data_IF_358711431714
#
_entry.id   IF_358711431714
#
_cell.length_a   1.000
_cell.length_b   1.000
_cell.length_c   1.000
_cell.angle_alpha   90.00
_cell.angle_beta   90.00
_cell.angle_gamma   90.00
#
_symmetry.space_group_name_H-M   'P 1'
#
loop_
_entity.id
_entity.type
_entity.pdbx_description
1 polymer ?
#
# COMPACT_ATOMS: atom_id res chain seq x y z
N UNK A 1 -7.01 -6.10 -12.51
CA UNK A 1 -8.04 -5.71 -11.21
C UNK A 1 -7.75 -4.46 -10.89
N UNK A 2 -8.94 -3.92 -10.33
CA UNK A 2 -8.42 -2.36 -9.80
C UNK A 2 -9.02 -2.42 -7.97
N UNK A 3 -8.06 -1.50 -7.49
CA UNK A 3 -7.68 -1.77 -5.30
C UNK A 3 -8.22 -0.28 -5.62
N UNK A 4 -8.43 0.38 -4.34
CA UNK A 4 -8.54 1.11 -3.45
C UNK A 4 -7.25 1.22 -2.64
N UNK A 5 -6.72 2.01 -2.96
CA UNK A 5 -5.53 2.07 -1.94
C UNK A 5 -5.65 3.36 -1.18
N UNK A 6 -5.72 3.66 0.15
CA UNK A 6 -5.72 4.75 1.36
C UNK A 6 -4.23 4.88 1.98
N UNK A 7 -3.81 5.73 1.95
CA UNK A 7 -2.87 6.43 2.52
C UNK A 7 -2.57 6.91 4.18
N UNK A 8 -1.33 6.77 5.09
CA UNK A 8 -1.96 7.34 6.42
C UNK A 8 0.05 7.95 6.55
N UNK A 9 -0.04 8.63 7.77
CA UNK A 9 0.93 8.84 7.92
C UNK A 9 1.84 9.71 6.64
N UNK A 10 3.20 9.24 7.09
CA UNK A 10 4.80 9.71 6.08
C UNK A 10 4.03 8.95 4.86
N UNK A 11 3.47 7.86 4.43
CA UNK A 11 3.11 7.56 3.39
C UNK A 11 2.53 8.58 2.50
N UNK A 12 1.50 9.08 2.94
CA UNK A 12 0.86 9.76 2.56
C UNK A 12 1.22 11.16 2.41
N UNK A 13 1.89 11.63 3.04
CA UNK A 13 2.97 12.78 3.10
C UNK A 13 4.15 12.80 1.93
N UNK A 14 4.44 11.74 1.65
CA UNK A 14 5.52 11.32 0.83
C UNK A 14 4.66 11.28 -0.44
N UNK A 15 3.84 10.43 -0.60
CA UNK A 15 2.76 10.37 -1.84
C UNK A 15 2.77 11.70 -2.55
N UNK A 16 1.51 12.21 -1.29
CA UNK A 16 0.87 13.71 -1.75
C UNK A 16 -0.54 13.41 -1.88
N UNK A 17 -1.10 12.05 -1.82
CA UNK A 17 -2.35 11.74 -1.66
C UNK A 17 -2.89 10.91 -0.59
N UNK A 18 -4.09 11.23 -0.23
CA UNK A 18 -4.79 9.96 1.21
C UNK A 18 -5.44 9.09 0.35
N UNK A 19 -5.94 9.47 -0.84
CA UNK A 19 -6.61 7.82 -1.39
C UNK A 19 -6.03 7.81 -3.05
N UNK A 20 -6.52 6.96 -4.10
CA UNK A 20 -6.26 6.77 -5.23
C UNK A 20 -6.82 5.27 -5.40
N UNK A 21 -7.24 5.11 -6.74
CA UNK A 21 -7.61 3.84 -7.36
C UNK A 21 -6.36 3.22 -8.51
N UNK A 22 -6.00 1.94 -8.16
CA UNK A 22 -4.92 1.33 -9.36
C UNK A 22 -5.13 0.20 -9.90
N UNK A 23 -5.06 0.14 -11.32
CA UNK A 23 -4.92 -0.78 -12.20
C UNK A 23 -3.67 -2.17 -11.66
N UNK A 24 -4.18 -3.01 -11.64
CA UNK A 24 -2.84 -4.39 -11.24
C UNK A 24 -3.33 -5.13 -12.41
N UNK A 25 -2.05 -5.55 -12.49
CA UNK A 25 -1.58 -5.95 -14.50
C UNK A 25 -2.01 -7.89 -13.64
N UNK A 26 -2.03 -8.11 -12.22
CA UNK A 26 -2.66 -9.46 -12.18
C UNK A 26 -3.45 -9.80 -11.28
N UNK A 27 -4.43 -10.62 -11.64
CA UNK A 27 -5.04 -11.44 -10.29
C UNK A 27 -4.50 -12.00 -9.16
N UNK A 28 -3.28 -12.24 -9.40
CA UNK A 28 -2.71 -12.59 -7.92
C UNK A 28 -1.31 -11.79 -7.86
N UNK A 29 -1.99 -11.63 -7.00
CA UNK A 29 -0.72 -10.06 -6.18
C UNK A 29 -0.88 -9.63 -4.73
N UNK A 30 0.10 -10.33 -4.39
CA UNK A 30 0.60 -10.02 -2.37
C UNK A 30 0.33 -8.24 -2.14
N UNK A 31 0.24 -8.42 -1.09
CA UNK A 31 0.33 -6.49 -0.29
C UNK A 31 1.86 -6.14 -0.72
N UNK A 32 2.75 -7.27 -0.39
CA UNK A 32 4.20 -6.76 -1.06
C UNK A 32 4.56 -6.81 -2.49
N UNK A 33 4.06 -7.44 -3.09
CA UNK A 33 3.83 -7.19 -4.62
C UNK A 33 3.12 -5.89 -4.96
N UNK A 34 2.06 -5.49 -4.17
CA UNK A 34 2.00 -4.33 -4.48
C UNK A 34 2.37 -3.22 -4.15
N UNK A 35 2.98 -3.33 -2.94
CA UNK A 35 4.14 -2.47 -2.55
C UNK A 35 5.41 -1.74 -3.36
N UNK A 36 5.84 -3.20 -4.26
CA UNK A 36 7.02 -3.37 -4.91
C UNK A 36 6.73 -2.30 -6.16
N UNK A 37 5.25 -2.75 -6.90
CA UNK A 37 4.40 -2.14 -7.77
C UNK A 37 4.45 -0.49 -7.52
N UNK A 38 4.21 -0.08 -6.32
CA UNK A 38 4.05 1.46 -6.23
C UNK A 38 5.21 1.97 -5.96
N UNK A 39 6.34 1.99 -5.84
CA UNK A 39 7.92 2.16 -5.95
C UNK A 39 7.93 2.15 -6.99
N UNK A 40 6.87 1.40 -8.57
CA UNK A 40 7.47 1.71 -9.50
C UNK A 40 6.96 2.83 -10.57
N UNK A 41 6.16 3.11 -10.02
CA UNK A 41 5.11 4.25 -10.35
C UNK A 41 5.87 6.05 -10.45
N UNK A 42 6.72 6.27 -9.29
CA UNK A 42 7.85 7.74 -9.49
C UNK A 42 8.29 7.89 -8.19
N UNK A 43 9.13 8.73 -7.80
CA UNK A 43 9.92 9.01 -6.91
C UNK A 43 9.65 9.26 -5.36
N UNK A 44 8.20 9.85 -5.64
CA UNK A 44 7.55 10.13 -4.42
C UNK A 44 7.24 8.24 -3.65
N UNK A 45 6.38 7.38 -4.36
CA UNK A 45 6.29 6.05 -3.84
C UNK A 45 7.76 5.59 -3.39
N UNK A 46 8.64 5.80 -4.40
CA UNK A 46 9.75 4.54 -3.69
C UNK A 46 10.43 5.18 -2.76
N UNK A 47 10.10 6.63 -2.71
CA UNK A 47 11.05 7.41 -0.90
C UNK A 47 9.57 6.97 0.08
N UNK A 48 8.12 7.16 -0.56
CA UNK A 48 7.40 6.49 0.82
C UNK A 48 7.75 5.39 1.58
N UNK A 49 8.05 3.92 0.56
CA UNK A 49 8.24 3.02 0.77
C UNK A 49 9.58 2.20 0.98
N UNK A 50 10.30 3.47 1.12
CA UNK A 50 12.34 3.10 1.56
C UNK A 50 12.42 2.34 2.29
N UNK A 51 11.51 1.93 3.65
CA UNK A 51 11.50 1.17 4.56
C UNK A 51 10.54 0.09 4.31
N UNK A 52 9.84 -0.57 3.18
CA UNK A 52 8.83 -1.20 2.92
C UNK A 52 8.66 -2.69 4.05
N UNK A 53 9.72 -3.03 4.48
CA UNK A 53 9.60 -3.77 5.67
C UNK A 53 8.76 -3.21 7.29
N UNK A 54 8.96 -2.34 7.50
CA UNK A 54 8.34 -1.69 8.50
C UNK A 54 6.87 -1.30 8.11
N UNK A 55 5.87 -1.03 7.00
CA UNK A 55 5.02 -1.07 6.57
C UNK A 55 3.86 -1.76 6.52
N UNK A 56 3.00 -1.43 7.31
CA UNK A 56 1.64 -2.08 7.82
C UNK A 56 0.75 -2.43 6.70
N UNK A 57 0.01 -3.53 6.93
CA UNK A 57 -1.48 -2.91 5.93
C UNK A 57 -2.49 -3.39 6.54
N UNK A 58 -3.72 -3.16 5.75
CA UNK A 58 -5.01 -3.49 6.16
C UNK A 58 -5.91 -3.70 4.58
N UNK A 59 -5.99 -4.73 4.53
CA UNK A 59 -7.10 -5.41 3.64
C UNK A 59 -8.61 -5.17 4.47
N UNK A 60 -9.31 -4.82 3.53
CA UNK A 60 -10.97 -4.16 3.97
C UNK A 60 -10.88 -4.05 5.39
N UNK A 61 -10.24 -3.34 6.04
CA UNK A 61 -9.92 -3.23 7.41
C UNK A 61 -9.79 -3.56 8.34
N UNK A 62 -9.16 -5.04 8.20
CA UNK A 62 -8.68 -6.17 8.81
C UNK A 62 -7.07 -6.40 8.43
N UNK A 63 -6.43 -6.48 9.57
CA UNK A 63 -5.02 -6.32 9.48
C UNK A 63 -4.58 -7.63 8.15
N UNK A 64 -3.84 -6.82 7.52
CA UNK A 64 -3.05 -7.85 6.22
C UNK A 64 -1.26 -8.17 6.73
N UNK A 65 -0.98 -9.04 6.31
CA UNK A 65 0.64 -9.80 6.23
C UNK A 65 1.12 -8.93 4.81
N UNK A 66 2.20 -9.10 4.57
CA UNK A 66 2.50 -8.78 2.94
C UNK A 66 2.39 -9.98 2.01
N UNK A 67 1.96 -11.18 2.86
CA UNK A 67 2.67 -12.31 1.63
C UNK A 67 0.59 -12.31 1.41
N UNK A 68 -0.43 -12.03 1.78
CA UNK A 68 -1.69 -11.99 2.06
C UNK A 68 -2.29 -11.42 0.65
N UNK A 69 -2.98 -12.11 -0.14
CA UNK A 69 -3.81 -11.42 -1.02
C UNK A 69 -4.80 -10.29 -1.47
N UNK A 70 -4.25 -9.58 -2.09
CA UNK A 70 -4.90 -8.46 -2.92
C UNK A 70 -6.12 -9.45 -3.75
N UNK A 71 -7.43 -8.82 -3.58
CA UNK A 71 -8.15 -9.25 -4.66
C UNK A 71 -9.04 -8.08 -5.53
N UNK A 72 -9.95 -8.02 -6.39
CA UNK A 72 -10.06 -7.18 -7.19
C UNK A 72 -11.55 -6.25 -6.25
N UNK A 73 -11.30 -5.13 -6.35
CA UNK A 73 -12.30 -3.96 -5.35
C UNK A 73 -11.98 -4.29 -4.19
N UNK A 74 -10.69 -4.49 -3.83
CA UNK A 74 -10.51 -4.69 -2.36
C UNK A 74 -9.63 -2.92 -2.15
N UNK A 75 -10.03 -2.91 -0.64
CA UNK A 75 -9.75 -1.48 -0.14
C UNK A 75 -8.12 -2.02 0.76
N UNK A 76 -7.19 -1.21 0.11
CA UNK A 76 -5.72 -1.75 0.99
C UNK A 76 -5.65 -0.72 1.64
N UNK A 77 -5.28 -0.28 3.26
CA UNK A 77 -4.64 0.63 3.98
C UNK A 77 -3.06 0.47 3.87
N UNK A 78 -2.20 1.32 3.41
CA UNK A 78 -0.73 1.32 3.75
C UNK A 78 -0.47 2.78 4.38
N UNK A 79 -0.33 1.64 6.01
CA UNK A 79 0.71 2.67 6.50
C UNK A 79 2.20 2.55 7.48
N UNK A 80 3.03 3.56 8.12
CA UNK A 80 3.49 3.06 8.64
C UNK A 80 3.85 2.66 10.36
N UNK A 81 4.67 2.00 10.66
CA UNK A 81 4.50 1.47 12.03
C UNK A 81 3.71 2.54 13.11
N UNK A 82 2.56 2.96 13.86
CA UNK A 82 2.29 3.82 14.89
C UNK A 82 3.41 3.65 16.11
N UNK A 83 3.99 4.81 16.09
CA UNK A 83 5.09 5.12 16.89
C UNK A 83 4.12 5.74 17.71
N UNK A 84 3.86 5.19 18.65
CA UNK A 84 3.13 5.34 19.57
C UNK A 84 3.82 6.60 20.82
N UNK A 85 3.74 7.26 21.24
CA UNK A 85 4.18 8.62 22.25
C UNK A 85 4.03 8.25 23.73
#
# INVERSE_FOLDING_TARGET
MAVKLVYFAWVREKIGKGEETIELPSPKTTVGDLIGHLKSLGPEYDAAFEHEHVIRAAINQEHAEHDELVNDGDEVALFPPMTGG
#
